data_IF_675877413132
#
_entry.id   IF_675877413132
#
_cell.length_a   1.000
_cell.length_b   1.000
_cell.length_c   1.000
_cell.angle_alpha   90.00
_cell.angle_beta   90.00
_cell.angle_gamma   90.00
#
_symmetry.space_group_name_H-M   'P 1'
#
loop_
_entity.id
_entity.type
_entity.pdbx_description
1 polymer ?
#
# COMPACT_ATOMS: atom_id res chain seq x y z
N UNK A 1 -22.66 -8.06 4.13
CA UNK A 1 -21.66 -8.23 4.76
C UNK A 1 -20.79 -8.98 4.15
N UNK A 2 -19.35 -8.77 3.97
CA UNK A 2 -18.42 -9.24 3.68
C UNK A 2 -18.14 -10.67 4.23
N UNK A 3 -18.47 -11.49 3.38
CA UNK A 3 -17.82 -12.76 3.88
C UNK A 3 -16.45 -12.85 4.23
N UNK A 4 -15.88 -13.49 5.17
CA UNK A 4 -14.57 -13.78 5.50
C UNK A 4 -13.47 -13.71 4.04
N UNK A 5 -13.74 -14.71 3.33
CA UNK A 5 -13.05 -14.39 2.23
C UNK A 5 -13.08 -13.66 1.45
N UNK A 6 -13.58 -12.24 1.16
CA UNK A 6 -14.12 -11.58 0.47
C UNK A 6 -12.86 -10.52 0.96
N UNK A 7 -13.03 -10.50 2.32
CA UNK A 7 -12.08 -9.73 3.45
C UNK A 7 -10.75 -10.00 2.97
N UNK A 8 -10.65 -11.61 3.26
CA UNK A 8 -9.04 -11.55 2.94
C UNK A 8 -8.66 -11.64 1.91
N UNK A 9 -9.46 -11.44 0.68
CA UNK A 9 -8.51 -11.07 -0.73
C UNK A 9 -8.25 -9.58 -1.07
N UNK A 10 -9.27 -8.98 -0.34
CA UNK A 10 -8.65 -7.28 -0.14
C UNK A 10 -7.84 -6.88 1.09
N UNK A 11 -7.65 -7.93 1.89
CA UNK A 11 -6.14 -7.60 2.25
C UNK A 11 -4.96 -7.98 1.75
N UNK A 12 -4.81 -9.44 1.08
CA UNK A 12 -4.33 -9.75 0.51
C UNK A 12 -3.23 -9.08 -0.64
N UNK A 13 -4.69 -8.58 -1.14
CA UNK A 13 -4.18 -6.93 -2.62
C UNK A 13 -3.49 -5.89 -1.77
N UNK A 14 -3.99 -5.42 -0.72
CA UNK A 14 -3.35 -4.29 0.01
C UNK A 14 -1.88 -4.76 0.81
N UNK A 15 -1.77 -6.18 0.94
CA UNK A 15 -0.52 -6.38 1.52
C UNK A 15 0.89 -6.30 0.45
N UNK A 16 0.07 -7.15 -0.64
CA UNK A 16 1.20 -7.22 -1.57
C UNK A 16 1.50 -5.54 -2.49
N UNK A 17 0.36 -5.32 -2.51
CA UNK A 17 0.87 -3.59 -3.22
C UNK A 17 1.42 -2.90 -2.44
N UNK A 18 1.23 -2.90 -0.89
CA UNK A 18 2.32 -2.31 -0.04
C UNK A 18 3.62 -2.70 0.10
N UNK A 19 3.86 -3.86 -0.46
CA UNK A 19 4.99 -4.67 -0.28
C UNK A 19 6.19 -4.15 -1.74
N UNK A 20 5.23 -4.23 -2.87
CA UNK A 20 5.92 -4.00 -3.91
C UNK A 20 6.27 -2.40 -3.92
N UNK A 21 5.21 -1.45 -3.20
CA UNK A 21 5.57 -0.03 -3.32
C UNK A 21 6.83 0.32 -1.96
N UNK A 22 6.84 -0.28 -1.09
CA UNK A 22 7.95 -0.31 -0.17
C UNK A 22 9.31 -0.83 -0.71
N UNK A 23 8.74 -2.17 -1.13
CA UNK A 23 10.31 -2.46 -1.78
C UNK A 23 10.88 -1.85 -2.74
N UNK A 24 10.19 -0.83 -3.78
CA UNK A 24 10.71 -0.37 -4.44
C UNK A 24 11.28 1.52 -4.30
N UNK A 25 10.26 1.89 -2.94
CA UNK A 25 11.39 2.42 -2.57
C UNK A 25 12.55 2.47 -2.02
N UNK A 26 12.51 1.52 -1.19
CA UNK A 26 14.03 1.08 -0.46
C UNK A 26 14.98 0.51 -2.08
N UNK A 27 14.98 0.27 -2.97
CA UNK A 27 15.54 0.23 -3.89
C UNK A 27 15.88 1.22 -4.79
N UNK A 28 15.35 2.39 -4.75
CA UNK A 28 15.16 3.72 -5.11
C UNK A 28 16.09 4.51 -4.53
N UNK A 29 15.93 4.51 -2.52
CA UNK A 29 16.42 5.16 -1.47
C UNK A 29 18.36 4.62 -1.61
N UNK A 30 18.53 3.29 -1.80
CA UNK A 30 19.67 2.39 -2.18
C UNK A 30 20.91 3.39 -3.26
N UNK A 31 20.23 3.65 -4.87
CA UNK A 31 20.69 4.13 -5.71
C UNK A 31 20.99 5.59 -5.48
N UNK A 32 20.06 6.21 -4.78
CA UNK A 32 20.02 7.67 -4.74
C UNK A 32 19.42 8.01 -2.99
N UNK A 33 20.94 8.01 -1.83
CA UNK A 33 20.37 8.44 -0.64
C UNK A 33 19.77 9.53 -0.28
N UNK A 34 20.98 10.54 -0.95
CA UNK A 34 20.47 12.12 -1.18
C UNK A 34 18.71 12.12 -1.18
N UNK A 35 18.35 11.45 -2.38
CA UNK A 35 16.60 11.60 -2.32
C UNK A 35 15.57 10.84 -1.61
N UNK A 36 16.11 10.07 -0.34
CA UNK A 36 15.27 9.31 -0.03
C UNK A 36 14.02 10.01 1.37
N UNK A 37 14.03 10.99 1.31
CA UNK A 37 13.11 12.00 2.00
C UNK A 37 12.12 11.72 1.03
N UNK A 38 12.50 12.05 -0.44
CA UNK A 38 11.49 12.56 -0.99
C UNK A 38 10.69 11.31 -1.69
N UNK A 39 11.47 10.35 -1.81
CA UNK A 39 11.28 9.10 -2.23
C UNK A 39 10.02 8.48 -0.87
N UNK A 40 10.40 8.29 0.08
CA UNK A 40 9.49 8.00 1.07
C UNK A 40 8.27 8.81 1.30
N UNK A 41 7.81 10.17 0.99
CA UNK A 41 7.36 10.91 1.25
C UNK A 41 6.26 10.25 -0.09
N UNK A 42 7.14 10.25 -1.31
CA UNK A 42 6.08 9.66 -2.24
C UNK A 42 5.86 8.26 -1.84
N UNK A 43 6.01 7.47 -1.77
CA UNK A 43 5.68 6.05 -1.49
C UNK A 43 4.72 5.94 0.19
N UNK A 44 4.66 6.98 1.09
CA UNK A 44 3.69 7.05 1.76
C UNK A 44 2.49 7.53 0.88
N UNK A 45 2.40 8.88 0.58
CA UNK A 45 0.99 9.16 -0.25
C UNK A 45 0.67 8.24 -1.24
N UNK A 46 1.35 7.22 -2.30
CA UNK A 46 0.85 6.08 -2.64
C UNK A 46 0.38 4.89 -1.55
N UNK A 47 1.18 4.50 -0.93
CA UNK A 47 0.50 3.55 0.49
C UNK A 47 -0.80 4.56 0.88
N UNK A 48 -1.06 5.27 1.81
CA UNK A 48 -2.09 6.29 1.72
C UNK A 48 -3.48 5.89 1.02
N UNK A 49 -3.37 5.91 -0.59
CA UNK A 49 -4.52 6.13 -1.17
C UNK A 49 -4.61 4.21 -1.39
N UNK A 50 -3.81 3.18 -1.30
CA UNK A 50 -3.77 2.12 -1.43
C UNK A 50 -4.84 1.57 -0.14
N UNK A 51 -4.40 1.91 1.15
CA UNK A 51 -5.23 1.98 2.15
C UNK A 51 -6.46 2.50 2.60
N UNK A 52 -6.39 3.61 1.96
CA UNK A 52 -7.62 4.29 1.77
C UNK A 52 -9.05 3.32 0.56
N UNK A 53 -8.39 2.47 -0.24
CA UNK A 53 -9.14 1.70 -1.07
C UNK A 53 -9.32 0.28 -0.19
N UNK A 54 -8.78 -0.43 0.37
CA UNK A 54 -8.59 -0.93 1.05
C UNK A 54 -9.52 -0.83 2.36
N UNK A 55 -9.22 -0.01 2.79
CA UNK A 55 -10.32 -0.16 4.25
C UNK A 55 -11.89 0.66 3.44
N UNK A 56 -11.67 1.44 2.47
CA UNK A 56 -13.00 1.78 1.89
C UNK A 56 -13.69 0.95 1.31
N UNK A 57 -12.77 -0.31 0.77
CA UNK A 57 -13.97 -1.81 0.24
C UNK A 57 -14.34 -2.33 1.67
N UNK A 58 -13.64 -2.69 2.61
CA UNK A 58 -13.89 -3.65 3.77
C UNK A 58 -14.99 -2.75 4.61
N UNK A 59 -15.01 -1.36 4.86
CA UNK A 59 -16.19 -0.88 5.58
C UNK A 59 -17.50 -0.79 4.52
N UNK A 60 -17.39 -0.12 3.38
CA UNK A 60 -18.52 -0.26 2.33
C UNK A 60 -19.34 -1.00 2.05
N UNK A 61 -18.57 -2.06 1.54
CA UNK A 61 -19.21 -3.42 1.00
C UNK A 61 -19.81 -4.67 2.01
N UNK A 62 -21.14 -3.92 2.26
CA UNK A 62 -22.15 -4.46 3.12
C UNK A 62 -23.04 -5.24 2.16
#
# INVERSE_FOLDING_TARGET
MYNLFAAGIIVIGAGFSLGHIGAKALEGIARQPEAAGKIQTAMIIIGALVEGLAFGALILGK
#
